data_IF_350197803815
#
_entry.id   IF_350197803815
#
_cell.length_a   1.000
_cell.length_b   1.000
_cell.length_c   1.000
_cell.angle_alpha   90.00
_cell.angle_beta   90.00
_cell.angle_gamma   90.00
#
_symmetry.space_group_name_H-M   'P 1'
#
loop_
_entity.id
_entity.type
_entity.pdbx_description
1 polymer ?
#
# COMPACT_ATOMS: atom_id res chain seq x y z
N UNK A 1 -0.44 47.36 7.97
CA UNK A 1 -0.64 46.32 6.63
C UNK A 1 0.70 45.41 6.66
N UNK A 2 1.24 45.24 7.86
CA UNK A 2 1.89 43.91 8.28
C UNK A 2 1.56 42.64 8.63
N UNK A 3 0.49 42.54 9.50
CA UNK A 3 -0.34 41.24 9.53
C UNK A 3 -0.52 40.52 8.48
N UNK A 4 -0.82 41.14 7.66
CA UNK A 4 -1.36 40.10 6.55
C UNK A 4 -0.93 39.54 5.90
N UNK A 5 0.50 40.22 5.95
CA UNK A 5 1.57 38.72 5.01
C UNK A 5 1.92 37.76 5.23
N UNK A 6 1.95 37.85 7.09
CA UNK A 6 2.88 36.83 7.73
C UNK A 6 1.33 35.53 8.15
N UNK A 7 0.19 35.60 7.85
CA UNK A 7 -0.53 34.74 7.67
C UNK A 7 -0.59 34.00 6.24
N UNK A 8 -0.12 34.75 5.31
CA UNK A 8 -0.37 33.84 4.03
C UNK A 8 0.88 33.35 3.61
N UNK A 9 2.32 33.60 4.20
CA UNK A 9 3.45 32.65 4.55
C UNK A 9 3.43 31.48 5.28
N UNK A 10 2.11 31.42 6.54
CA UNK A 10 1.54 29.97 7.33
C UNK A 10 0.87 29.16 6.77
N UNK A 11 0.02 29.72 5.64
CA UNK A 11 -0.57 28.84 4.37
C UNK A 11 0.19 28.07 3.92
N UNK A 12 1.55 28.26 3.27
CA UNK A 12 2.45 27.40 2.12
C UNK A 12 2.79 26.44 3.15
N UNK A 13 3.11 26.35 3.65
CA UNK A 13 4.08 25.11 4.66
C UNK A 13 2.92 24.05 4.94
N UNK A 14 1.61 23.60 3.32
CA UNK A 14 1.61 22.51 3.73
C UNK A 14 2.51 21.52 3.53
N UNK A 15 3.27 20.77 4.01
CA UNK A 15 3.82 19.35 3.85
C UNK A 15 3.17 18.84 3.25
N UNK A 16 3.00 18.80 2.25
CA UNK A 16 2.81 17.77 0.85
C UNK A 16 3.05 16.62 1.22
N UNK A 17 2.72 15.88 2.05
CA UNK A 17 3.24 14.28 2.37
C UNK A 17 3.29 13.36 1.05
N UNK A 18 4.29 13.27 0.14
CA UNK A 18 4.15 12.44 -0.23
C UNK A 18 4.14 10.68 -0.10
N UNK A 19 3.42 9.92 -0.96
CA UNK A 19 3.29 8.64 -0.50
C UNK A 19 4.60 8.08 -1.06
N UNK A 20 5.31 7.45 -1.19
CA UNK A 20 6.25 6.37 -1.35
C UNK A 20 5.50 4.76 -2.04
N UNK A 21 5.57 5.19 -3.67
CA UNK A 21 4.71 3.90 -4.10
C UNK A 21 5.74 3.32 -4.71
N UNK A 22 5.11 1.49 -4.52
CA UNK A 22 5.38 0.52 -5.23
C UNK A 22 4.59 -0.08 -6.23
N UNK A 23 4.58 0.03 -7.20
CA UNK A 23 3.28 -0.50 -8.20
C UNK A 23 4.24 -1.49 -8.94
N UNK A 24 3.59 -2.91 -9.19
CA UNK A 24 3.94 -3.99 -9.74
C UNK A 24 4.13 -3.59 -11.29
N UNK A 25 5.49 -4.46 -11.23
CA UNK A 25 5.95 -4.32 -13.10
C UNK A 25 6.72 -5.47 -13.08
N UNK A 26 6.42 -5.95 -14.86
CA UNK A 26 6.91 -7.38 -15.45
C UNK A 26 8.56 -7.13 -15.26
N UNK A 27 9.50 -8.37 -15.22
CA UNK A 27 10.58 -9.13 -15.45
C UNK A 27 11.69 -8.25 -15.81
N UNK A 28 11.27 -7.37 -17.03
CA UNK A 28 12.13 -6.71 -17.52
C UNK A 28 11.66 -4.60 -17.48
N UNK A 29 10.79 -4.48 -16.39
CA UNK A 29 10.42 -3.19 -16.11
C UNK A 29 9.89 -2.32 -16.84
N UNK A 30 9.49 -2.57 -17.92
CA UNK A 30 8.55 -2.55 -19.29
C UNK A 30 6.82 -1.87 -19.23
N UNK A 31 6.27 -2.35 -18.12
CA UNK A 31 4.85 -2.46 -18.53
C UNK A 31 4.99 -2.95 -17.27
N UNK A 32 3.56 -2.12 -15.65
CA UNK A 32 2.72 -2.68 -14.98
C UNK A 32 2.30 -4.04 -15.23
N UNK A 33 1.84 -4.76 -14.67
CA UNK A 33 1.32 -6.33 -14.40
C UNK A 33 0.74 -6.24 -13.23
N UNK A 34 -0.23 -6.91 -13.60
CA UNK A 34 -1.24 -7.34 -12.01
C UNK A 34 -1.16 -8.08 -11.27
N UNK A 35 -1.42 -7.76 -9.90
CA UNK A 35 -0.67 -8.35 -8.69
C UNK A 35 -0.52 -7.36 -8.01
N UNK A 36 0.08 -7.29 -6.57
CA UNK A 36 -0.09 -6.20 -5.31
C UNK A 36 0.92 -5.29 -5.84
N UNK A 37 0.27 -4.13 -5.34
CA UNK A 37 0.62 -2.74 -5.09
C UNK A 37 0.92 -2.07 -4.00
N UNK A 38 1.60 -1.03 -3.53
CA UNK A 38 1.27 -0.19 -2.24
C UNK A 38 1.49 0.84 -2.18
N UNK A 39 1.47 1.84 -0.91
CA UNK A 39 2.55 3.13 -0.93
C UNK A 39 1.60 3.53 0.57
N UNK A 40 2.43 4.48 1.01
CA UNK A 40 2.82 4.81 2.36
C UNK A 40 3.89 6.23 2.68
N UNK A 41 3.34 6.93 3.88
CA UNK A 41 4.14 7.48 4.33
C UNK A 41 5.59 6.98 4.70
N UNK A 42 6.75 7.58 5.02
CA UNK A 42 7.62 7.67 5.64
C UNK A 42 7.58 7.06 7.17
N UNK A 43 7.69 5.98 7.25
CA UNK A 43 7.98 5.71 9.13
C UNK A 43 6.03 4.99 8.95
N UNK A 44 5.22 5.27 8.28
CA UNK A 44 3.85 4.52 8.50
C UNK A 44 4.30 2.78 8.78
N UNK A 45 3.49 2.84 9.27
CA UNK A 45 2.86 0.90 9.45
C UNK A 45 2.08 0.38 8.60
N UNK A 46 2.09 -0.15 7.29
CA UNK A 46 1.05 -0.78 6.33
C UNK A 46 0.70 -1.99 6.91
N UNK A 47 -0.42 -2.54 7.45
CA UNK A 47 -0.95 -3.77 7.24
C UNK A 47 -1.25 -4.39 6.59
N UNK A 48 -0.99 -5.23 6.01
CA UNK A 48 -1.20 -6.38 4.75
C UNK A 48 -2.32 -6.89 5.21
N UNK A 49 -3.52 -7.66 4.33
CA UNK A 49 -4.56 -8.31 4.55
C UNK A 49 -4.26 -9.50 5.19
N UNK A 50 -2.93 -10.37 4.77
CA UNK A 50 -2.74 -11.44 5.31
C UNK A 50 -1.26 -11.91 6.54
N UNK A 51 -1.57 -10.37 7.21
CA UNK A 51 -0.68 -10.30 8.72
C UNK A 51 0.74 -9.92 8.55
N UNK A 52 1.32 -9.83 7.36
CA UNK A 52 2.48 -9.32 7.20
C UNK A 52 2.00 -7.78 7.23
N UNK A 53 3.01 -6.71 7.91
CA UNK A 53 3.65 -5.65 8.21
C UNK A 53 4.47 -5.01 6.87
N UNK A 54 4.44 -4.00 6.22
CA UNK A 54 5.63 -3.42 5.48
C UNK A 54 5.64 -1.82 6.04
N UNK A 55 6.97 -1.16 6.09
CA UNK A 55 6.87 0.13 6.30
C UNK A 55 8.19 0.47 5.45
N UNK A 56 8.38 2.07 5.02
CA UNK A 56 9.62 2.64 3.88
C UNK A 56 9.58 3.76 4.59
N UNK A 57 10.57 3.95 4.39
CA UNK A 57 11.23 5.65 4.48
C UNK A 57 12.64 6.04 3.80
N UNK A 58 12.70 7.39 3.40
CA UNK A 58 13.59 7.61 2.51
C UNK A 58 15.16 8.07 3.28
N UNK A 59 15.98 7.67 2.36
CA UNK A 59 17.54 7.32 3.08
C UNK A 59 17.88 8.92 3.15
N UNK A 60 18.20 9.66 3.81
CA UNK A 60 18.62 11.29 3.97
C UNK A 60 19.25 11.17 2.55
N UNK A 61 19.11 12.87 2.32
CA UNK A 61 19.77 13.09 1.00
C UNK A 61 20.28 12.42 0.01
N UNK A 62 19.39 11.37 -0.58
CA UNK A 62 20.06 10.24 -1.24
C UNK A 62 18.34 9.84 -1.81
N UNK A 63 18.03 9.30 -3.68
CA UNK A 63 17.39 9.23 -4.06
C UNK A 63 16.78 7.82 -4.13
N UNK A 64 17.22 7.25 -2.68
CA UNK A 64 16.62 5.63 -2.31
C UNK A 64 15.93 5.78 -1.24
N UNK A 65 15.23 4.97 -1.35
CA UNK A 65 13.96 4.75 -0.48
C UNK A 65 14.46 3.17 -0.01
N UNK A 66 13.90 2.82 1.61
CA UNK A 66 13.80 1.47 1.78
C UNK A 66 12.37 0.80 1.58
N UNK A 67 12.65 -0.31 1.79
CA UNK A 67 11.34 -1.22 1.92
C UNK A 67 11.43 -2.06 3.17
N UNK A 68 10.65 -2.35 4.11
CA UNK A 68 11.12 -3.41 5.26
C UNK A 68 9.51 -4.02 5.43
N UNK A 69 9.31 -5.33 5.49
CA UNK A 69 8.92 -6.11 5.38
C UNK A 69 8.91 -7.00 7.11
N UNK A 70 7.91 -6.62 7.71
CA UNK A 70 7.32 -7.92 9.02
C UNK A 70 6.62 -9.14 9.12
N UNK A 71 6.61 -10.28 9.97
CA UNK A 71 5.71 -11.10 9.93
C UNK A 71 4.61 -10.70 11.11
N UNK A 72 4.55 -9.52 11.69
CA UNK A 72 3.93 -8.91 12.46
C UNK A 72 3.13 -8.14 12.06
N UNK A 73 1.63 -7.51 12.67
CA UNK A 73 0.96 -6.65 11.74
C UNK A 73 1.92 -5.11 12.81
N UNK A 74 3.06 -5.07 13.44
CA UNK A 74 3.15 -3.69 14.15
C UNK A 74 4.56 -2.72 13.53
N UNK A 75 4.99 -3.67 12.33
CA UNK A 75 6.59 -3.50 11.80
C UNK A 75 7.53 -3.42 12.69
N UNK A 76 7.40 -4.01 13.70
CA UNK A 76 8.65 -4.31 14.96
C UNK A 76 9.62 -5.15 14.44
N UNK A 77 9.44 -6.56 14.33
CA UNK A 77 10.66 -7.20 13.63
C UNK A 77 10.85 -7.74 11.93
N UNK A 78 11.76 -6.59 11.68
CA UNK A 78 11.47 -6.86 9.96
C UNK A 78 12.20 -7.91 9.66
N UNK A 79 11.61 -9.05 9.11
CA UNK A 79 12.45 -10.26 8.57
C UNK A 79 12.90 -9.93 6.57
N UNK A 80 12.75 -8.94 6.31
CA UNK A 80 13.50 -8.74 4.90
C UNK A 80 13.24 -7.01 4.97
N UNK A 81 14.21 -6.82 4.13
CA UNK A 81 14.59 -5.45 4.14
C UNK A 81 15.52 -5.25 2.64
N UNK A 82 14.74 -4.06 2.00
CA UNK A 82 15.54 -3.97 0.23
C UNK A 82 15.90 -2.21 0.33
N UNK A 83 16.58 -1.74 -0.22
CA UNK A 83 16.68 -0.72 -1.07
C UNK A 83 16.69 -0.42 -2.29
N UNK A 84 15.63 0.34 -2.44
CA UNK A 84 15.13 0.89 -3.95
C UNK A 84 15.69 2.29 -4.53
N UNK A 85 16.04 2.38 -5.62
CA UNK A 85 16.15 3.88 -6.08
C UNK A 85 14.94 4.81 -6.48
N UNK A 86 14.40 5.23 -6.21
CA UNK A 86 13.36 6.73 -6.50
C UNK A 86 13.61 7.02 -8.25
N UNK A 87 11.99 6.71 -8.53
CA UNK A 87 12.22 7.04 -10.03
C UNK A 87 13.02 5.45 -11.06
N UNK A 88 12.99 4.57 -10.54
CA UNK A 88 13.55 3.31 -10.80
C UNK A 88 12.83 2.14 -10.55
N UNK A 89 12.96 0.84 -11.20
CA UNK A 89 12.88 -0.58 -11.31
C UNK A 89 13.34 -1.04 -10.87
N UNK A 90 13.02 -1.89 -9.62
CA UNK A 90 13.92 -2.79 -8.67
C UNK A 90 13.18 -4.20 -8.38
N UNK A 91 13.93 -5.58 -8.54
CA UNK A 91 13.26 -6.77 -7.59
C UNK A 91 13.05 -7.16 -6.63
N UNK A 92 11.72 -6.98 -5.67
CA UNK A 92 11.91 -7.38 -4.24
C UNK A 92 12.18 -8.42 -4.04
N UNK A 93 13.38 -9.42 -3.72
CA UNK A 93 13.00 -10.63 -3.43
C UNK A 93 12.55 -11.25 -2.74
N UNK A 94 11.68 -10.71 -1.29
CA UNK A 94 10.63 -11.25 -0.12
C UNK A 94 9.67 -11.69 -1.48
N UNK A 95 9.23 -10.88 -1.84
CA UNK A 95 8.02 -11.04 -2.26
C UNK A 95 8.13 -11.49 -4.36
N UNK A 96 8.88 -11.43 -4.02
CA UNK A 96 9.20 -11.86 -5.74
C UNK A 96 8.75 -11.36 -6.86
N UNK A 97 8.83 -9.71 -6.61
CA UNK A 97 8.05 -8.45 -7.74
C UNK A 97 9.19 -7.72 -8.20
N UNK A 98 8.65 -7.50 -9.03
CA UNK A 98 9.75 -6.05 -9.67
C UNK A 98 8.62 -4.86 -9.42
N UNK A 99 9.20 -3.96 -8.62
CA UNK A 99 8.65 -2.82 -8.29
C UNK A 99 8.94 -1.59 -9.27
N UNK A 100 8.50 -0.72 -9.85
CA UNK A 100 8.84 0.61 -9.89
C UNK A 100 8.16 1.09 -8.92
N UNK A 101 9.33 2.25 -8.05
CA UNK A 101 9.29 2.94 -6.86
C UNK A 101 9.67 4.20 -7.29
N UNK A 102 8.01 5.13 -6.75
CA UNK A 102 8.60 6.59 -6.87
C UNK A 102 7.68 7.67 -5.99
N UNK A 103 7.82 8.84 -5.77
CA UNK A 103 7.08 9.26 -4.93
C UNK A 103 5.52 10.67 -5.67
N UNK A 104 4.78 10.50 -4.68
CA UNK A 104 3.72 11.55 -5.38
C UNK A 104 2.42 11.37 -4.55
N UNK A 105 1.64 12.42 -4.07
CA UNK A 105 0.31 12.55 -3.40
C UNK A 105 -0.72 11.72 -3.81
N UNK A 106 -0.91 11.31 -5.29
CA UNK A 106 -1.94 10.49 -5.58
C UNK A 106 -1.27 9.35 -6.41
N UNK A 107 -2.08 8.09 -5.65
CA UNK A 107 -1.73 6.23 -5.74
C UNK A 107 -2.16 6.27 -7.26
N UNK A 108 -1.29 5.76 -8.07
CA UNK A 108 -1.43 5.26 -9.81
C UNK A 108 -1.79 3.73 -9.40
N UNK A 109 -3.69 3.18 -8.75
CA UNK A 109 -3.94 2.32 -9.18
C UNK A 109 -4.85 1.75 -10.22
N UNK A 110 -4.16 0.27 -11.05
CA UNK A 110 -5.25 -0.13 -11.66
C UNK A 110 -7.01 0.33 -11.85
N UNK A 111 -7.68 0.53 -12.61
CA UNK A 111 -9.23 0.14 -12.09
C UNK A 111 -9.66 -1.04 -11.91
N UNK A 112 -10.77 -1.34 -11.72
CA UNK A 112 -11.16 -2.73 -11.03
C UNK A 112 -10.11 -3.30 -9.71
N UNK A 113 -9.58 -2.70 -9.41
CA UNK A 113 -8.59 -3.37 -7.88
C UNK A 113 -9.25 -3.64 -6.77
N UNK A 114 -8.87 -3.91 -6.00
CA UNK A 114 -8.97 -4.09 -4.44
C UNK A 114 -8.43 -3.45 -4.19
N UNK A 115 -8.83 -2.32 -3.18
CA UNK A 115 -7.80 -1.45 -2.31
C UNK A 115 -8.08 -1.40 -1.01
N UNK A 116 -7.25 -1.43 -0.08
CA UNK A 116 -7.25 -1.02 1.10
C UNK A 116 -6.79 0.18 1.51
N UNK A 117 -7.39 1.09 2.22
CA UNK A 117 -7.00 2.50 2.70
C UNK A 117 -6.57 3.01 3.98
N UNK A 118 -5.69 3.30 4.04
CA UNK A 118 -5.66 3.54 5.69
C UNK A 118 -5.34 5.00 5.92
N UNK A 119 -6.48 5.82 6.64
CA UNK A 119 -6.10 7.28 6.69
C UNK A 119 -6.04 7.77 7.97
N UNK A 120 -5.27 9.27 8.60
CA UNK A 120 -5.35 9.52 9.98
C UNK A 120 -7.15 8.89 10.41
N UNK A 121 -7.24 9.58 11.70
CA UNK A 121 -8.10 9.12 13.17
C UNK A 121 -9.32 10.27 12.36
N UNK A 122 -9.11 11.45 11.86
CA UNK A 122 -10.06 12.50 11.44
C UNK A 122 -10.66 11.71 9.88
N UNK A 123 -10.02 10.75 9.40
CA UNK A 123 -10.49 9.85 7.98
C UNK A 123 -10.62 11.30 6.82
N UNK A 124 -9.42 12.37 6.84
CA UNK A 124 -9.14 13.80 5.95
C UNK A 124 -8.12 13.19 5.42
N UNK A 125 -6.66 12.09 5.91
CA UNK A 125 -5.67 12.45 5.26
C UNK A 125 -5.15 11.10 5.24
N UNK A 126 -4.89 10.20 3.48
CA UNK A 126 -3.98 8.89 3.49
C UNK A 126 -2.97 8.87 3.82
N UNK A 127 -2.80 8.04 5.10
CA UNK A 127 -1.12 7.77 5.45
C UNK A 127 -0.26 6.93 4.62
N UNK A 128 -1.42 5.28 4.07
CA UNK A 128 -0.79 4.40 3.00
C UNK A 128 -2.03 3.36 2.71
N UNK A 129 -1.56 3.06 1.71
CA UNK A 129 -2.73 2.22 1.02
C UNK A 129 -2.18 1.16 0.28
N UNK A 130 -3.13 -0.16 0.18
CA UNK A 130 -2.49 -1.56 -0.80
C UNK A 130 -3.65 -1.79 -1.40
N UNK A 131 -3.14 -2.27 -2.66
CA UNK A 131 -3.86 -2.85 -3.63
C UNK A 131 -3.47 -3.92 -4.36
N UNK A 132 -4.72 -4.96 -4.53
CA UNK A 132 -4.72 -6.06 -5.30
C UNK A 132 -5.00 -6.01 -6.82
N UNK A 133 -4.48 -6.24 -8.05
CA UNK A 133 -5.47 -5.91 -8.97
C UNK A 133 -6.69 -7.23 -9.22
N UNK A 134 -7.86 -7.14 -9.61
CA UNK A 134 -8.51 -8.10 -9.90
C UNK A 134 -8.20 -9.37 -10.01
N UNK A 135 -8.61 -10.30 -8.93
CA UNK A 135 -8.17 -11.90 -9.05
C UNK A 135 -6.84 -12.23 -8.90
N UNK A 136 -6.41 -11.40 -8.06
CA UNK A 136 -4.71 -11.54 -7.63
C UNK A 136 -5.19 -12.21 -6.17
N UNK A 137 -3.83 -13.39 -6.49
CA UNK A 137 -3.93 -14.64 -5.58
C UNK A 137 -2.74 -14.20 -4.30
N UNK A 138 -2.79 -14.15 -3.07
CA UNK A 138 -1.73 -13.66 -1.72
C UNK A 138 -1.68 -15.28 -1.08
N UNK A 139 -0.24 -16.02 -1.23
CA UNK A 139 -0.57 -17.12 -0.73
C UNK A 139 -0.08 -16.69 0.98
N UNK A 140 -0.34 -17.35 2.39
CA UNK A 140 0.16 -17.16 3.54
C UNK A 140 0.35 -18.75 3.87
N UNK A 141 2.21 -18.73 3.40
CA UNK A 141 2.96 -19.78 3.02
C UNK A 141 3.20 -20.40 5.14
N UNK A 142 2.58 -19.49 5.81
CA UNK A 142 2.51 -19.59 7.37
C UNK A 142 1.56 -20.81 7.71
N UNK A 143 0.47 -20.43 7.70
CA UNK A 143 -1.12 -20.68 7.52
C UNK A 143 -1.36 -21.40 6.62
N UNK A 144 -1.04 -21.79 5.99
CA UNK A 144 -1.37 -22.45 4.56
C UNK A 144 -2.45 -22.40 3.98
N UNK A 145 -3.11 -20.90 3.75
CA UNK A 145 -4.36 -20.60 2.99
C UNK A 145 -3.33 -19.27 2.21
N UNK A 146 -4.87 -19.33 1.17
CA UNK A 146 -4.64 -18.35 0.05
C UNK A 146 -5.63 -17.50 -0.16
N UNK A 147 -5.72 -16.20 -0.16
CA UNK A 147 -6.49 -15.12 -0.14
C UNK A 147 -6.63 -14.52 -1.91
N UNK A 148 -7.74 -14.66 -2.07
CA UNK A 148 -7.94 -13.55 -3.73
C UNK A 148 -8.92 -12.80 -3.59
N UNK A 149 -8.15 -11.51 -4.14
CA UNK A 149 -8.73 -10.48 -4.06
C UNK A 149 -9.81 -10.19 -5.32
N UNK A 150 -11.00 -9.55 -5.09
CA UNK A 150 -11.91 -9.83 -5.97
C UNK A 150 -12.82 -8.29 -6.06
N UNK A 151 -13.15 -8.04 -7.18
CA UNK A 151 -13.92 -6.67 -7.64
C UNK A 151 -15.33 -7.30 -8.46
N UNK A 152 -16.19 -7.39 -7.69
CA UNK A 152 -17.46 -8.08 -8.17
C UNK A 152 -18.81 -6.70 -7.89
N UNK A 153 -19.03 -6.33 -9.74
CA UNK A 153 -20.30 -5.01 -9.68
C UNK A 153 -19.98 -4.34 -8.49
N UNK A 154 -18.51 -3.74 -8.69
CA UNK A 154 -17.84 -2.69 -7.66
C UNK A 154 -17.88 -3.05 -6.47
N UNK A 155 -17.63 -4.07 -6.02
CA UNK A 155 -18.03 -4.04 -4.44
C UNK A 155 -16.81 -4.90 -3.95
N UNK A 156 -15.92 -4.83 -2.90
CA UNK A 156 -15.01 -5.51 -2.57
C UNK A 156 -14.83 -6.94 -1.67
N UNK A 157 -14.41 -8.10 -2.34
CA UNK A 157 -14.64 -9.37 -1.69
C UNK A 157 -13.05 -10.33 -1.70
N UNK A 158 -13.12 -10.98 -0.41
CA UNK A 158 -12.11 -11.81 -0.38
C UNK A 158 -12.54 -13.23 -0.57
N UNK A 159 -11.88 -13.76 -1.55
CA UNK A 159 -11.77 -15.87 -1.52
C UNK A 159 -10.75 -16.49 -0.91
N UNK A 160 -10.86 -16.65 0.39
CA UNK A 160 -9.86 -17.23 1.43
C UNK A 160 -10.12 -18.94 1.12
N UNK A 161 -8.93 -19.67 0.54
CA UNK A 161 -9.28 -20.96 0.63
C UNK A 161 -8.07 -21.87 1.10
N UNK A 162 -8.48 -22.98 1.99
CA UNK A 162 -7.21 -23.38 2.82
C UNK A 162 -8.41 -24.91 2.94
N UNK A 163 -6.89 -25.09 2.44
CA UNK A 163 -7.25 -26.95 2.33
C UNK A 163 -7.72 -27.57 0.62
N UNK A 164 -8.12 -26.99 -0.09
CA UNK A 164 -8.91 -26.64 -1.04
C UNK A 164 -10.32 -26.35 -0.97
N UNK A 165 -10.66 -25.67 0.26
CA UNK A 165 -12.30 -25.55 0.47
C UNK A 165 -12.24 -23.88 0.63
N UNK A 166 -12.63 -23.18 -0.06
CA UNK A 166 -12.89 -21.69 -0.44
C UNK A 166 -13.85 -21.07 -0.02
N UNK A 167 -13.59 -19.90 0.88
CA UNK A 167 -14.85 -19.22 1.14
C UNK A 167 -14.97 -17.43 0.62
N UNK A 168 -15.59 -17.21 0.13
CA UNK A 168 -15.56 -15.64 -0.92
C UNK A 168 -16.97 -15.03 0.39
N UNK A 169 -16.56 -14.05 0.95
CA UNK A 169 -16.68 -13.09 2.22
C UNK A 169 -16.60 -11.56 1.46
N UNK A 170 -17.89 -11.22 1.45
CA UNK A 170 -17.97 -9.47 1.28
C UNK A 170 -17.25 -8.86 1.94
N UNK A 171 -16.37 -8.14 1.59
CA UNK A 171 -15.49 -7.12 2.64
C UNK A 171 -16.47 -5.95 3.10
N UNK A 172 -16.65 -5.78 4.25
CA UNK A 172 -17.37 -4.64 4.76
C UNK A 172 -16.17 -3.43 5.01
N UNK A 173 -16.87 -2.08 4.26
CA UNK A 173 -16.26 -0.62 4.43
C UNK A 173 -16.43 -0.12 5.85
N UNK A 174 -15.37 0.45 6.45
CA UNK A 174 -16.20 0.97 7.49
C UNK A 174 -14.73 2.13 8.11
N UNK A 175 -15.13 3.42 7.73
CA UNK A 175 -14.69 4.16 8.44
C UNK A 175 -14.73 4.39 9.30
N UNK A 176 -14.92 3.59 10.75
CA UNK A 176 -14.97 4.04 12.18
C UNK A 176 -13.69 4.85 12.99
N UNK A 177 -14.31 5.44 13.63
CA UNK A 177 -13.67 6.91 14.17
C UNK A 177 -12.08 5.70 14.63
N UNK A 178 -12.18 4.55 15.02
CA UNK A 178 -10.94 3.75 15.74
C UNK A 178 -10.12 3.43 14.66
N UNK A 179 -10.23 3.33 13.54
CA UNK A 179 -8.82 2.72 12.26
C UNK A 179 -8.75 3.78 11.21
N UNK A 180 -9.57 3.85 10.74
CA UNK A 180 -9.15 4.60 9.45
C UNK A 180 -9.19 4.36 8.26
N UNK A 181 -9.98 3.22 7.93
CA UNK A 181 -9.03 2.50 7.01
C UNK A 181 -10.75 1.95 6.52
N UNK A 182 -10.45 2.47 4.96
CA UNK A 182 -12.01 2.25 3.87
C UNK A 182 -11.20 1.23 3.03
N UNK A 183 -12.01 0.26 2.93
CA UNK A 183 -11.57 -0.75 1.60
C UNK A 183 -12.66 -0.66 0.44
N UNK A 184 -12.51 -0.10 -0.84
CA UNK A 184 -13.30 -0.05 -1.88
C UNK A 184 -12.92 -0.89 -3.24
N UNK A 185 -13.72 -0.88 -4.44
CA UNK A 185 -13.15 -1.29 -5.63
C UNK A 185 -12.87 0.06 -6.46
N UNK A 186 -11.54 0.46 -7.00
CA UNK A 186 -11.16 1.42 -8.16
C UNK A 186 -11.86 1.19 -9.24
N UNK A 187 -12.53 2.57 -9.80
CA UNK A 187 -13.05 2.11 -10.84
C UNK A 187 -12.63 3.19 -12.46
#
# INVERSE_FOLDING_TARGET
MKIILTLLLLALVCVNSQLINYTPYNEDCTSIVDGVGFGLLPFTCLLNTTTESIYSFDLYDQPYVNISSSHTGYCDDPVSTQIFKLDSCGYYKYSKTNYYVYQSNQPEVPANSYIYEQYDSTCETRQSYWYATNGTVVVDYKQNFSTTYLCISNQPFTNVCTDGKCVLTPVKTSCENSNGIIITCTV
#
